data_IF_921440916900
#
_entry.id   IF_921440916900
#
_cell.length_a   1.000
_cell.length_b   1.000
_cell.length_c   1.000
_cell.angle_alpha   90.00
_cell.angle_beta   90.00
_cell.angle_gamma   90.00
#
_symmetry.space_group_name_H-M   'P 1'
#
loop_
_entity.id
_entity.type
_entity.pdbx_description
1 polymer ?
#
# COMPACT_ATOMS: atom_id res chain seq x y z
N UNK A 1 9.61 29.80 13.21
CA UNK A 1 10.24 28.76 13.85
C UNK A 1 8.52 28.29 14.25
N UNK A 2 8.44 27.38 13.41
CA UNK A 2 6.82 26.80 13.54
C UNK A 2 6.91 25.52 14.94
N UNK A 3 5.94 26.14 15.93
CA UNK A 3 5.68 25.15 16.82
C UNK A 3 4.21 24.15 16.74
N UNK A 4 4.67 22.92 16.31
CA UNK A 4 3.58 21.63 15.72
C UNK A 4 3.43 21.10 17.23
N UNK A 5 3.83 21.55 18.30
CA UNK A 5 3.31 21.11 19.54
C UNK A 5 2.29 20.98 20.37
N UNK A 6 1.05 21.60 20.15
CA UNK A 6 0.18 21.94 20.78
C UNK A 6 -1.12 21.40 20.39
N UNK A 7 -1.12 20.70 19.58
CA UNK A 7 -2.63 20.08 18.86
C UNK A 7 -2.70 18.59 19.87
N UNK A 8 -4.48 18.74 20.50
CA UNK A 8 -4.22 17.21 21.31
C UNK A 8 -4.42 16.77 20.12
N UNK A 9 -2.92 15.82 20.51
CA UNK A 9 -3.44 14.60 19.22
C UNK A 9 -4.55 13.53 19.45
N UNK A 10 -4.95 12.90 18.68
CA UNK A 10 -6.26 12.02 18.97
C UNK A 10 -6.16 10.80 19.91
N UNK A 11 -6.69 10.40 20.31
CA UNK A 11 -6.34 9.25 21.24
C UNK A 11 -5.69 8.49 20.73
N UNK A 12 -4.28 7.90 20.92
CA UNK A 12 -3.86 6.66 19.71
C UNK A 12 -4.36 5.91 19.05
N UNK A 13 -4.81 5.69 17.94
CA UNK A 13 -5.26 4.65 17.01
C UNK A 13 -4.50 3.41 16.92
N UNK A 14 -5.00 2.24 16.96
CA UNK A 14 -4.27 1.27 16.68
C UNK A 14 -3.39 1.30 15.44
N UNK A 15 -3.41 1.54 14.37
CA UNK A 15 -2.43 2.14 13.37
C UNK A 15 -0.99 2.57 13.92
N UNK A 16 -1.44 3.67 15.02
CA UNK A 16 -0.42 4.64 15.42
C UNK A 16 0.74 3.57 16.60
N UNK A 17 -0.19 2.59 17.43
CA UNK A 17 0.31 1.27 17.79
C UNK A 17 1.60 0.56 17.15
N UNK A 18 0.84 0.62 16.30
CA UNK A 18 1.20 -0.44 14.98
C UNK A 18 2.67 -0.32 14.29
N UNK A 19 2.45 0.77 14.33
CA UNK A 19 3.87 1.78 13.57
C UNK A 19 3.50 1.13 11.95
N UNK A 20 2.85 1.47 11.25
CA UNK A 20 2.32 1.19 9.49
C UNK A 20 2.70 2.45 9.33
N UNK A 21 3.87 2.40 8.04
CA UNK A 21 4.63 3.04 8.15
C UNK A 21 3.99 4.37 7.00
N UNK A 22 2.97 3.73 6.01
CA UNK A 22 1.92 4.23 4.81
C UNK A 22 1.17 4.19 4.86
N UNK A 23 -0.19 4.01 6.16
CA UNK A 23 -1.28 3.92 6.02
C UNK A 23 -2.04 5.30 6.63
N UNK A 24 -1.68 6.15 5.95
CA UNK A 24 -2.40 7.38 5.89
C UNK A 24 -3.61 7.72 4.97
N UNK A 25 -4.48 8.22 5.46
CA UNK A 25 -5.78 8.92 4.56
C UNK A 25 -5.62 11.21 5.22
N UNK A 26 -6.27 11.56 3.87
CA UNK A 26 -7.01 13.05 4.10
C UNK A 26 -8.07 12.69 5.09
N UNK A 27 -7.29 13.95 6.43
CA UNK A 27 -8.68 14.17 6.89
C UNK A 27 -10.00 15.27 6.17
N UNK A 28 -11.16 15.12 6.77
CA UNK A 28 -12.29 16.13 5.89
C UNK A 28 -11.73 17.57 6.37
N UNK A 29 -12.08 17.83 5.34
CA UNK A 29 -11.14 19.67 5.41
C UNK A 29 -11.42 20.07 6.82
N UNK A 30 -10.41 20.74 7.45
CA UNK A 30 -10.61 21.84 8.80
C UNK A 30 -11.22 23.35 8.13
N UNK A 31 -11.47 23.62 8.88
CA UNK A 31 -11.33 25.42 8.98
C UNK A 31 -10.03 25.80 8.67
N UNK A 32 -9.74 26.64 7.52
CA UNK A 32 -8.50 27.71 7.18
C UNK A 32 -8.49 28.48 7.81
N UNK A 33 -6.99 28.69 8.22
CA UNK A 33 -6.80 30.21 9.12
C UNK A 33 -5.76 30.45 8.14
N UNK A 34 -6.33 31.82 8.16
CA UNK A 34 -5.60 33.04 6.91
C UNK A 34 -3.96 33.05 7.73
N UNK A 35 -2.84 33.26 7.07
CA UNK A 35 -1.74 33.24 7.50
C UNK A 35 -0.84 34.63 6.42
N UNK A 36 -0.79 35.72 7.37
CA UNK A 36 0.27 36.89 6.99
C UNK A 36 1.42 36.33 6.20
N UNK A 37 2.06 36.35 4.85
CA UNK A 37 3.55 36.13 4.71
C UNK A 37 3.44 37.44 4.14
N UNK A 38 5.13 37.76 4.75
CA UNK A 38 5.91 38.91 3.98
C UNK A 38 6.68 38.66 3.33
N UNK A 39 6.22 38.97 1.97
CA UNK A 39 7.36 38.86 0.94
C UNK A 39 8.69 40.18 1.11
N UNK A 40 9.83 39.88 1.32
CA UNK A 40 10.58 40.39 0.99
C UNK A 40 11.78 40.49 -0.01
N UNK A 41 11.31 39.77 -1.10
CA UNK A 41 11.94 39.80 -2.95
C UNK A 41 11.72 40.71 -3.38
N UNK A 42 11.63 42.17 -2.92
CA UNK A 42 11.59 43.24 -3.50
C UNK A 42 11.71 44.60 -2.67
N UNK A 43 12.70 44.67 -1.75
CA UNK A 43 13.27 45.49 -0.65
C UNK A 43 12.41 46.28 -0.08
N UNK A 44 10.99 45.81 0.01
CA UNK A 44 10.03 46.74 0.50
C UNK A 44 9.16 45.79 0.92
N UNK A 45 9.13 45.41 2.36
CA UNK A 45 7.93 44.51 2.95
C UNK A 45 6.78 44.86 2.53
N UNK A 46 6.41 43.82 1.78
CA UNK A 46 4.80 43.57 1.56
C UNK A 46 4.53 42.83 1.88
N UNK A 47 2.92 43.12 2.34
CA UNK A 47 1.84 42.01 3.49
C UNK A 47 1.04 41.84 2.26
N UNK A 48 1.39 40.19 1.71
CA UNK A 48 0.24 39.71 1.00
C UNK A 48 -0.69 38.71 2.06
N UNK A 49 -1.97 39.41 1.74
CA UNK A 49 -3.14 38.28 2.40
C UNK A 49 -3.42 37.43 1.36
N UNK A 50 -2.91 36.14 1.83
CA UNK A 50 -3.03 34.83 0.87
C UNK A 50 -4.02 34.29 1.93
N UNK A 51 -5.37 33.92 1.32
CA UNK A 51 -6.56 33.57 1.85
C UNK A 51 -5.99 32.02 1.49
N UNK A 52 -5.87 30.98 2.80
CA UNK A 52 -6.22 29.75 2.79
C UNK A 52 -7.45 28.62 2.59
N UNK A 53 -8.25 28.92 1.48
CA UNK A 53 -9.51 28.29 1.30
C UNK A 53 -9.81 27.20 2.09
N UNK A 54 -8.77 26.36 2.41
CA UNK A 54 -8.75 24.05 2.62
C UNK A 54 -7.80 24.05 3.10
N UNK A 55 -7.73 24.00 3.99
CA UNK A 55 -6.61 22.86 4.60
C UNK A 55 -7.18 21.26 4.81
N UNK A 56 -6.14 20.46 4.25
CA UNK A 56 -6.28 18.88 4.40
C UNK A 56 -5.14 18.61 5.96
N UNK A 57 -5.00 17.82 6.17
CA UNK A 57 -4.33 16.90 6.89
C UNK A 57 -4.21 15.50 6.68
N UNK A 58 -3.42 14.87 7.36
CA UNK A 58 -2.86 13.39 6.88
C UNK A 58 -2.91 12.76 8.60
N UNK A 59 -3.95 11.87 8.24
CA UNK A 59 -4.32 11.01 9.58
C UNK A 59 -4.07 9.07 9.41
N UNK A 60 -3.08 8.58 10.31
CA UNK A 60 -3.07 7.33 10.50
C UNK A 60 -5.17 6.35 9.98
N UNK A 61 -5.02 5.80 8.97
CA UNK A 61 -6.29 5.27 8.20
C UNK A 61 -5.89 3.78 9.33
N UNK A 62 -7.19 3.11 9.47
CA UNK A 62 -6.77 1.95 10.43
C UNK A 62 -7.14 1.12 9.51
N UNK A 63 -7.71 1.25 8.15
CA UNK A 63 -8.35 0.15 7.25
C UNK A 63 -7.34 -1.15 6.40
N UNK A 64 -6.12 -0.34 6.82
CA UNK A 64 -4.73 -1.20 6.29
C UNK A 64 -4.95 -1.46 4.41
N UNK A 65 -5.95 -0.10 4.01
CA UNK A 65 -6.19 -0.09 2.78
C UNK A 65 -4.48 -0.21 1.86
N UNK A 66 -4.04 1.26 2.17
CA UNK A 66 -2.61 1.60 1.76
C UNK A 66 -1.53 0.58 1.61
N UNK A 67 -1.54 -0.31 3.16
CA UNK A 67 -0.36 -1.22 3.39
C UNK A 67 -1.01 -2.77 2.26
N UNK A 68 -2.03 -2.84 2.04
CA UNK A 68 -2.30 -4.01 1.26
C UNK A 68 -1.70 -3.12 -0.48
N UNK A 69 -2.17 -2.49 -0.81
CA UNK A 69 -2.26 -1.71 -1.97
C UNK A 69 -0.60 -1.37 -2.28
N UNK A 70 0.37 -0.93 -1.00
CA UNK A 70 1.70 -1.04 -1.59
C UNK A 70 1.88 -2.78 -1.44
N UNK A 71 1.63 -3.44 -0.60
CA UNK A 71 2.38 -5.07 -1.12
C UNK A 71 1.90 -6.03 -2.09
N UNK A 72 0.52 -5.23 -2.62
CA UNK A 72 0.11 -6.36 -3.69
C UNK A 72 0.27 -5.85 -5.27
N UNK A 73 0.67 -4.18 -4.99
CA UNK A 73 0.68 -3.42 -6.40
C UNK A 73 2.06 -2.69 -6.55
N UNK A 74 3.02 -3.00 -5.94
CA UNK A 74 4.40 -3.17 -5.87
C UNK A 74 5.06 -4.58 -6.33
N UNK A 75 6.31 -4.35 -7.08
CA UNK A 75 6.93 -5.44 -8.05
C UNK A 75 7.70 -5.52 -6.75
N UNK A 76 7.68 -7.01 -6.13
CA UNK A 76 8.89 -7.62 -5.80
C UNK A 76 10.05 -8.04 -6.87
N UNK A 77 10.66 -8.15 -6.43
CA UNK A 77 12.38 -8.70 -7.55
C UNK A 77 12.05 -10.33 -7.29
N UNK A 78 11.74 -10.51 -8.50
CA UNK A 78 12.07 -12.22 -8.97
C UNK A 78 12.83 -12.81 -8.59
N UNK A 79 13.11 -14.17 -7.91
CA UNK A 79 14.33 -14.58 -7.79
C UNK A 79 15.06 -15.29 -8.90
N UNK A 80 16.02 -15.80 -8.27
CA UNK A 80 17.05 -16.56 -9.25
C UNK A 80 15.96 -17.38 -10.54
N UNK A 81 15.43 -18.46 -9.68
CA UNK A 81 14.91 -19.34 -9.64
C UNK A 81 13.09 -19.07 -10.46
N UNK A 82 12.72 -17.72 -10.74
CA UNK A 82 11.52 -17.33 -11.05
C UNK A 82 11.62 -17.34 -12.69
N UNK A 83 10.62 -17.98 -13.48
CA UNK A 83 10.64 -17.68 -14.94
C UNK A 83 10.06 -16.41 -15.31
N UNK A 84 11.09 -15.36 -15.74
CA UNK A 84 10.60 -13.82 -16.28
C UNK A 84 9.44 -14.23 -17.20
N UNK A 85 8.04 -13.34 -17.72
CA UNK A 85 7.80 -13.40 -18.73
C UNK A 85 8.24 -12.50 -20.18
N UNK A 86 7.98 -13.32 -21.28
CA UNK A 86 8.04 -12.74 -22.72
C UNK A 86 9.56 -12.66 -23.07
N UNK A 87 10.62 -13.68 -22.01
CA UNK A 87 11.85 -13.60 -22.50
C UNK A 87 12.52 -12.43 -21.83
N UNK A 88 11.95 -11.33 -21.26
CA UNK A 88 12.31 -10.28 -20.17
C UNK A 88 13.62 -10.44 -19.26
N UNK A 89 14.39 -9.38 -19.17
CA UNK A 89 15.51 -9.83 -18.90
C UNK A 89 15.70 -9.58 -17.24
N UNK A 90 14.63 -8.14 -17.14
CA UNK A 90 14.55 -7.41 -16.11
C UNK A 90 13.18 -8.24 -14.71
N UNK A 91 14.14 -8.26 -13.58
CA UNK A 91 13.52 -9.11 -12.60
C UNK A 91 12.51 -8.17 -11.98
N UNK A 92 12.54 -6.66 -12.10
CA UNK A 92 11.93 -5.88 -11.32
C UNK A 92 12.25 -5.53 -9.94
N UNK A 93 11.00 -4.53 -9.33
CA UNK A 93 11.71 -4.27 -7.76
C UNK A 93 10.86 -3.33 -7.46
N UNK A 94 10.84 -3.28 -6.25
CA UNK A 94 10.58 -2.14 -5.60
C UNK A 94 11.80 -1.12 -4.85
N UNK A 95 11.47 0.03 -5.38
CA UNK A 95 12.90 1.27 -5.29
C UNK A 95 13.46 1.26 -3.64
N UNK A 96 12.11 1.38 -3.04
CA UNK A 96 12.21 1.29 -1.42
C UNK A 96 13.24 0.06 -0.97
N UNK A 97 13.22 -1.45 -1.72
CA UNK A 97 14.41 -2.03 -1.21
C UNK A 97 15.80 -1.92 -0.81
N UNK A 98 16.22 -0.77 -2.41
CA UNK A 98 17.24 -0.83 -2.55
C UNK A 98 18.08 0.15 -1.25
N UNK A 99 17.02 0.76 -0.81
CA UNK A 99 17.43 1.89 0.55
C UNK A 99 17.15 1.03 1.82
N UNK A 100 16.98 0.10 1.56
CA UNK A 100 17.27 -0.90 2.93
C UNK A 100 18.57 -1.62 3.40
N UNK A 101 19.50 -0.23 3.72
CA UNK A 101 20.89 -0.93 4.56
C UNK A 101 20.39 -1.41 6.03
N UNK A 102 21.98 -1.99 6.46
CA UNK A 102 21.97 -2.47 7.81
C UNK A 102 21.67 -1.15 8.93
N UNK A 103 21.30 -0.50 8.29
CA UNK A 103 20.17 0.43 9.63
C UNK A 103 19.20 0.26 10.58
N UNK A 104 18.94 1.21 11.03
CA UNK A 104 17.79 1.17 12.51
C UNK A 104 16.40 0.40 12.41
N UNK A 105 16.24 0.61 10.56
CA UNK A 105 14.79 -0.10 10.30
C UNK A 105 15.46 -0.66 9.00
N UNK A 106 16.29 -2.25 9.56
CA UNK A 106 16.35 -3.09 8.82
C UNK A 106 15.59 -4.13 8.53
N UNK A 107 14.09 -3.95 8.10
CA UNK A 107 13.14 -4.78 7.58
C UNK A 107 13.66 -5.54 6.75
N UNK A 108 13.64 -7.07 6.91
CA UNK A 108 14.34 -8.26 6.18
C UNK A 108 13.58 -8.42 5.28
N UNK A 109 12.02 -8.04 4.95
CA UNK A 109 10.83 -8.20 4.04
C UNK A 109 10.99 -7.39 3.19
N UNK A 110 11.03 -7.80 1.94
CA UNK A 110 10.71 -7.23 0.70
C UNK A 110 9.15 -6.31 0.51
N UNK A 111 9.52 -5.68 0.14
CA UNK A 111 7.55 -5.19 0.02
C UNK A 111 7.44 -5.61 -2.12
N UNK A 112 6.43 -5.87 -1.98
CA UNK A 112 5.88 -5.87 -3.24
C UNK A 112 5.44 -7.27 -3.15
N UNK A 113 4.59 -7.77 -4.03
CA UNK A 113 4.58 -8.89 -4.96
C UNK A 113 4.74 -9.52 -6.09
N UNK A 114 5.06 -11.26 -6.35
CA UNK A 114 5.31 -11.80 -7.79
C UNK A 114 3.67 -11.91 -8.56
N UNK A 115 3.05 -10.71 -8.25
CA UNK A 115 1.95 -10.72 -9.07
C UNK A 115 2.33 -10.32 -10.38
N UNK A 116 2.87 -9.91 -10.89
CA UNK A 116 3.29 -9.31 -11.96
C UNK A 116 3.58 -10.47 -13.24
N UNK A 117 4.22 -12.03 -12.48
CA UNK A 117 4.57 -12.81 -12.93
C UNK A 117 3.85 -13.97 -13.67
N UNK A 118 2.06 -13.85 -13.16
CA UNK A 118 1.05 -14.06 -13.12
C UNK A 118 0.09 -13.55 -14.61
N UNK A 119 0.46 -12.67 -15.16
CA UNK A 119 -0.02 -11.31 -16.55
C UNK A 119 0.15 -12.77 -17.70
N UNK A 120 0.90 -13.57 -17.76
CA UNK A 120 1.79 -13.81 -19.16
C UNK A 120 1.65 -15.37 -19.19
N UNK A 121 0.96 -16.27 -18.24
CA UNK A 121 1.27 -17.81 -17.98
C UNK A 121 -0.47 -18.11 -19.02
N UNK A 122 0.15 -19.35 -19.59
CA UNK A 122 -0.36 -19.92 -20.90
C UNK A 122 -1.32 -20.84 -19.97
N UNK A 123 -0.90 -21.32 -18.97
CA UNK A 123 -1.62 -22.48 -18.38
C UNK A 123 -2.77 -21.98 -17.05
N UNK A 124 -3.86 -22.29 -17.28
CA UNK A 124 -5.24 -21.17 -16.53
C UNK A 124 -5.09 -21.58 -14.76
N UNK A 125 -4.71 -23.27 -14.87
CA UNK A 125 -5.21 -23.66 -13.83
C UNK A 125 -3.98 -23.25 -12.39
N UNK A 126 -2.59 -23.10 -12.68
CA UNK A 126 -1.58 -22.80 -12.08
C UNK A 126 -1.53 -21.54 -11.49
N UNK A 127 -2.46 -20.86 -12.72
CA UNK A 127 -2.23 -19.17 -11.89
C UNK A 127 -3.18 -18.58 -10.96
N UNK A 128 -4.40 -19.75 -10.64
CA UNK A 128 -5.16 -18.93 -8.98
C UNK A 128 -4.04 -19.36 -8.48
N UNK A 129 -3.52 -20.31 -7.81
CA UNK A 129 -2.43 -21.00 -6.93
C UNK A 129 -1.11 -20.42 -7.07
N UNK A 130 -1.07 -19.71 -7.97
CA UNK A 130 0.68 -18.41 -8.04
C UNK A 130 -0.05 -17.24 -7.83
N UNK A 131 -1.00 -17.02 -7.93
CA UNK A 131 -1.41 -15.73 -7.75
C UNK A 131 -1.70 -15.58 -5.85
N UNK A 132 -2.66 -16.85 -5.54
CA UNK A 132 -2.67 -17.09 -4.18
C UNK A 132 -1.54 -16.82 -3.28
N UNK A 133 -0.38 -17.60 -3.55
CA UNK A 133 0.85 -17.81 -2.41
C UNK A 133 1.02 -16.19 -2.98
N UNK A 134 1.52 -15.40 -3.99
CA UNK A 134 2.21 -14.27 -4.05
C UNK A 134 1.21 -13.20 -3.31
N UNK A 135 0.06 -13.14 -3.51
CA UNK A 135 -0.65 -12.38 -2.29
C UNK A 135 -0.39 -12.89 -0.94
N UNK A 136 -0.39 -13.85 -0.71
CA UNK A 136 0.08 -14.47 1.32
C UNK A 136 1.27 -14.22 1.23
N UNK A 137 2.39 -14.27 0.72
CA UNK A 137 3.83 -14.11 0.83
C UNK A 137 4.09 -12.18 1.08
N UNK A 138 3.62 -11.80 -0.17
CA UNK A 138 3.43 -10.40 0.48
C UNK A 138 2.68 -9.46 1.20
N UNK A 139 2.19 -10.43 2.11
CA UNK A 139 1.34 -9.67 3.30
C UNK A 139 1.51 -10.38 4.28
N UNK A 140 2.59 -11.72 4.44
CA UNK A 140 3.09 -12.41 5.50
C UNK A 140 3.53 -11.18 6.34
N UNK A 141 4.23 -10.54 6.43
CA UNK A 141 4.89 -9.72 6.74
C UNK A 141 4.10 -8.69 7.91
N UNK A 142 2.71 -8.65 7.61
CA UNK A 142 1.33 -8.03 8.47
C UNK A 142 1.30 -8.72 10.11
N UNK A 143 1.42 -10.62 9.69
CA UNK A 143 1.21 -11.22 10.65
C UNK A 143 2.26 -11.26 11.23
N UNK A 144 3.58 -11.30 10.56
CA UNK A 144 5.12 -11.34 11.90
C UNK A 144 5.53 -10.00 12.68
N UNK A 145 4.69 -8.94 11.95
CA UNK A 145 4.79 -7.57 12.59
C UNK A 145 3.77 -7.84 13.33
N UNK A 146 2.71 -8.30 14.17
CA UNK A 146 1.65 -8.36 14.93
C UNK A 146 0.45 -7.51 14.37
N UNK A 147 0.64 -7.47 13.49
CA UNK A 147 -0.60 -6.02 12.91
C UNK A 147 -1.75 -6.65 12.12
N UNK A 148 -1.22 -8.03 12.01
CA UNK A 148 -2.50 -8.69 11.58
C UNK A 148 -2.66 -10.00 12.18
N UNK A 149 -3.77 -10.97 12.75
CA UNK A 149 -3.99 -12.42 13.98
C UNK A 149 -3.98 -13.28 12.02
N UNK A 150 -4.50 -12.91 11.42
CA UNK A 150 -4.81 -14.01 10.27
C UNK A 150 -5.29 -12.96 8.71
N UNK A 151 -4.51 -13.36 7.63
CA UNK A 151 -4.45 -13.03 6.73
C UNK A 151 -4.84 -14.31 5.60
N UNK A 152 -6.31 -14.30 4.85
CA UNK A 152 -6.74 -15.35 4.30
C UNK A 152 -6.53 -14.78 2.41
N UNK A 153 -6.74 -15.36 1.69
CA UNK A 153 -6.44 -14.89 0.54
C UNK A 153 -7.60 -16.11 -0.38
N UNK A 154 -8.21 -15.60 -1.07
CA UNK A 154 -8.74 -16.41 -1.90
C UNK A 154 -8.72 -16.00 -3.39
N UNK A 155 -8.54 -16.86 -4.41
CA UNK A 155 -8.44 -16.42 -6.37
C UNK A 155 -8.98 -16.93 -6.60
N UNK A 156 -9.94 -16.08 -7.38
CA UNK A 156 -11.14 -16.61 -8.29
C UNK A 156 -10.77 -15.88 -10.07
N UNK A 157 -11.12 -16.48 -11.23
CA UNK A 157 -11.26 -16.19 -12.56
C UNK A 157 -13.04 -15.29 -12.61
N UNK A 158 -12.67 -13.97 -12.62
CA UNK A 158 -13.75 -12.86 -12.45
C UNK A 158 -14.44 -11.91 -13.73
N UNK A 159 -14.97 -11.28 -13.98
CA UNK A 159 -15.76 -10.58 -15.29
C UNK A 159 -16.18 -11.02 -15.97
N UNK A 160 -16.66 -11.09 -17.32
CA UNK A 160 -16.89 -11.14 -18.55
C UNK A 160 -16.09 -12.70 -19.16
N UNK A 161 -17.17 -13.83 -19.52
CA UNK A 161 -16.24 -14.86 -19.80
C UNK A 161 -15.05 -15.49 -18.62
N UNK A 162 -15.36 -14.93 -17.55
CA UNK A 162 -14.24 -15.59 -16.57
C UNK A 162 -12.66 -14.92 -16.95
N UNK A 163 -12.67 -13.80 -17.77
CA UNK A 163 -11.18 -13.67 -18.33
C UNK A 163 -10.19 -12.97 -17.26
N UNK A 164 -10.58 -12.47 -16.33
CA UNK A 164 -9.87 -11.23 -15.37
C UNK A 164 -9.30 -12.89 -14.30
N UNK A 165 -8.06 -12.61 -13.63
CA UNK A 165 -7.31 -13.01 -12.39
C UNK A 165 -7.97 -11.91 -11.76
N UNK A 166 -8.64 -12.30 -10.89
CA UNK A 166 -9.41 -11.55 -9.19
C UNK A 166 -8.76 -12.31 -7.86
N UNK A 167 -8.22 -11.60 -7.04
CA UNK A 167 -7.21 -11.91 -5.59
C UNK A 167 -8.16 -10.81 -4.86
N UNK A 168 -8.56 -11.97 -3.41
CA UNK A 168 -9.35 -11.10 -2.39
C UNK A 168 -8.56 -11.62 -1.15
N UNK A 169 -7.68 -10.62 -0.67
CA UNK A 169 -7.27 -11.06 0.90
C UNK A 169 -8.46 -9.99 1.69
N UNK A 170 -8.57 -11.74 2.76
CA UNK A 170 -9.52 -10.97 3.97
C UNK A 170 -8.72 -10.98 5.43
N UNK A 171 -8.49 -9.45 6.09
CA UNK A 171 -7.45 -9.37 7.14
C UNK A 171 -8.38 -9.57 8.10
N UNK A 172 -7.80 -9.99 9.51
CA UNK A 172 -8.07 -9.61 10.22
C UNK A 172 -6.93 -9.28 11.61
N UNK A 173 -7.02 -8.50 12.26
CA UNK A 173 -6.99 -7.59 13.25
C UNK A 173 -6.68 -8.69 14.46
N UNK A 174 -5.74 -8.66 15.73
CA UNK A 174 -5.69 -9.05 16.65
C UNK A 174 -7.00 -8.71 17.96
N UNK A 175 -7.45 -9.55 18.21
CA UNK A 175 -9.08 -9.29 18.82
C UNK A 175 -10.26 -9.07 18.25
N UNK A 176 -9.97 -8.91 16.71
CA UNK A 176 -11.32 -9.12 16.29
C UNK A 176 -11.70 -10.59 15.46
N UNK A 177 -13.09 -10.15 15.36
CA UNK A 177 -13.89 -11.89 14.64
C UNK A 177 -13.94 -11.29 13.26
N UNK A 178 -14.57 -10.14 12.83
CA UNK A 178 -14.86 -9.56 11.65
C UNK A 178 -13.33 -9.02 10.72
N UNK A 179 -13.41 -9.17 9.34
CA UNK A 179 -12.21 -8.85 8.55
C UNK A 179 -12.49 -6.98 8.63
N UNK A 180 -11.27 -6.67 9.05
CA UNK A 180 -10.74 -4.96 8.84
C UNK A 180 -10.38 -4.75 7.06
N UNK A 181 -10.58 -5.85 6.67
CA UNK A 181 -10.00 -5.75 4.59
C UNK A 181 -10.95 -7.05 4.16
N UNK A 182 -11.55 -6.01 3.37
CA UNK A 182 -12.04 -7.81 2.60
C UNK A 182 -12.35 -6.83 1.06
N UNK A 183 -11.37 -6.88 0.37
CA UNK A 183 -11.83 -6.22 -0.92
C UNK A 183 -11.17 -6.91 -2.21
N UNK A 184 -12.02 -7.17 -3.44
CA UNK A 184 -12.02 -8.14 -4.62
C UNK A 184 -11.09 -7.88 -5.47
N UNK A 185 -9.96 -7.49 -5.81
CA UNK A 185 -9.10 -7.32 -6.88
C UNK A 185 -9.53 -8.10 -8.29
N UNK A 186 -9.35 -7.38 -9.18
CA UNK A 186 -9.22 -7.88 -10.54
C UNK A 186 -8.79 -6.87 -11.69
N UNK A 187 -7.74 -8.28 -12.42
CA UNK A 187 -6.95 -7.45 -13.38
C UNK A 187 -7.76 -6.61 -14.64
N UNK A 188 -7.56 -5.91 -15.27
CA UNK A 188 -8.70 -5.30 -16.50
C UNK A 188 -7.48 -6.19 -17.84
N UNK A 189 -6.20 -7.28 -17.89
CA UNK A 189 -6.39 -8.22 -18.82
C UNK A 189 -6.94 -9.03 -18.90
N UNK A 190 -7.56 -9.93 -19.96
CA UNK A 190 -8.27 -10.67 -20.57
C UNK A 190 -7.05 -12.30 -20.30
N UNK A 191 -7.74 -13.21 -19.84
CA UNK A 191 -7.14 -14.42 -20.65
C UNK A 191 -6.92 -14.99 -22.48
N UNK A 192 -5.60 -14.58 -22.19
CA UNK A 192 -5.23 -14.94 -23.74
C UNK A 192 -6.14 -16.30 -24.39
N UNK A 193 -6.70 -16.01 -25.43
CA UNK A 193 -7.39 -17.43 -26.35
C UNK A 193 -6.63 -18.38 -26.74
N UNK A 194 -7.32 -19.78 -26.30
CA UNK A 194 -6.47 -20.60 -26.57
C UNK A 194 -6.62 -20.87 -28.48
#
# INVERSE_FOLDING_TARGET
MFDVATRPQPALSASAVLRVPFDWRLTAPGPAQSFSFTDYSSGVPVVLDAEVLQVYALELEDTLSTAVILSLFSDRRAGPDDVLPLHQQDRRGWVGDEFMGDGFDSRVDPIGSLLWLCYVTKTVTDVLERARFAVQEALAWMIRDGIASRVEVTTEWAGPQLSRLAVRPTIYKPGQVEPVYDVLWATSLRKGGA
#
